data_IF_549906995140
#
_entry.id   IF_549906995140
#
_cell.length_a   1.000
_cell.length_b   1.000
_cell.length_c   1.000
_cell.angle_alpha   90.00
_cell.angle_beta   90.00
_cell.angle_gamma   90.00
#
_symmetry.space_group_name_H-M   'P 1'
#
loop_
_entity.id
_entity.type
_entity.pdbx_description
1 polymer ?
#
# COMPACT_ATOMS: atom_id res chain seq x y z
N UNK A 1 36.07 -76.20 -150.82
CA UNK A 1 35.57 -76.68 -151.85
C UNK A 1 34.51 -77.50 -151.65
N UNK A 2 33.55 -77.87 -152.73
CA UNK A 2 32.00 -78.62 -152.58
C UNK A 2 32.33 -79.97 -152.50
N UNK A 3 31.88 -80.98 -151.92
CA UNK A 3 31.92 -81.98 -151.55
C UNK A 3 32.77 -83.49 -152.00
N UNK A 4 32.42 -83.03 -153.41
CA UNK A 4 32.52 -84.31 -154.58
C UNK A 4 34.02 -84.59 -154.67
N UNK A 5 35.06 -84.21 -153.77
CA UNK A 5 36.76 -84.85 -153.85
C UNK A 5 36.64 -86.06 -152.93
N UNK A 6 35.85 -86.38 -151.60
CA UNK A 6 36.13 -87.57 -150.67
C UNK A 6 34.94 -88.15 -150.59
N UNK A 7 35.14 -89.35 -150.65
CA UNK A 7 34.33 -90.28 -150.79
C UNK A 7 33.79 -90.14 -149.14
N UNK A 8 32.08 -90.60 -148.55
CA UNK A 8 31.58 -90.82 -147.44
C UNK A 8 32.96 -91.85 -146.53
N UNK A 9 33.13 -91.80 -145.15
CA UNK A 9 34.13 -92.15 -144.28
C UNK A 9 36.02 -92.22 -144.68
N UNK A 10 35.67 -91.21 -145.90
CA UNK A 10 37.23 -91.46 -146.54
C UNK A 10 38.68 -90.67 -145.68
N UNK A 11 38.11 -90.10 -144.43
CA UNK A 11 38.84 -89.90 -143.33
C UNK A 11 38.61 -90.18 -142.45
N UNK A 12 39.23 -91.10 -141.79
CA UNK A 12 39.06 -92.22 -140.38
C UNK A 12 40.42 -91.32 -140.02
N UNK A 13 40.20 -91.74 -138.58
CA UNK A 13 41.41 -91.34 -137.39
C UNK A 13 42.78 -91.39 -137.90
N UNK A 14 43.31 -92.94 -138.30
CA UNK A 14 44.23 -93.18 -138.34
C UNK A 14 44.77 -92.12 -139.83
N UNK A 15 43.98 -91.89 -140.44
CA UNK A 15 44.61 -90.71 -141.52
C UNK A 15 44.25 -89.41 -141.32
N UNK A 16 44.17 -88.60 -140.00
CA UNK A 16 44.66 -87.74 -139.14
C UNK A 16 45.99 -88.33 -138.25
N UNK A 17 46.98 -87.58 -138.29
CA UNK A 17 48.14 -88.07 -137.68
C UNK A 17 47.91 -87.01 -136.30
N UNK A 18 48.77 -87.73 -135.21
CA UNK A 18 48.21 -86.97 -134.20
C UNK A 18 48.51 -85.58 -134.03
N UNK A 19 48.35 -84.12 -133.24
CA UNK A 19 48.44 -83.21 -133.33
C UNK A 19 47.50 -82.39 -134.79
N UNK A 20 47.37 -82.66 -135.75
CA UNK A 20 46.99 -82.68 -136.87
C UNK A 20 45.79 -81.63 -136.91
N UNK A 21 44.95 -82.35 -135.73
CA UNK A 21 44.22 -81.03 -135.59
C UNK A 21 44.68 -79.44 -134.46
N UNK A 22 44.33 -78.58 -134.67
CA UNK A 22 45.46 -77.80 -134.18
C UNK A 22 44.26 -76.89 -133.59
N UNK A 23 44.17 -75.67 -132.97
CA UNK A 23 43.16 -74.91 -132.31
C UNK A 23 42.73 -74.31 -133.56
N UNK A 24 43.15 -74.03 -134.28
CA UNK A 24 43.11 -73.13 -136.23
C UNK A 24 42.21 -74.15 -136.92
N UNK A 25 42.45 -75.30 -136.64
CA UNK A 25 41.56 -76.25 -137.32
C UNK A 25 39.63 -76.41 -136.44
N UNK A 26 40.28 -75.66 -135.57
CA UNK A 26 38.16 -75.79 -134.85
C UNK A 26 38.01 -74.33 -134.37
N UNK A 27 37.16 -74.18 -135.22
CA UNK A 27 36.38 -73.07 -135.48
C UNK A 27 35.94 -72.53 -133.99
N UNK A 28 35.99 -71.34 -134.03
CA UNK A 28 34.94 -70.53 -132.56
C UNK A 28 33.48 -72.03 -132.40
N UNK A 29 33.68 -72.26 -131.05
CA UNK A 29 32.43 -72.77 -130.67
C UNK A 29 32.40 -74.47 -131.43
N UNK A 30 33.73 -74.78 -132.20
CA UNK A 30 33.82 -76.50 -132.69
C UNK A 30 33.12 -77.62 -131.04
N UNK A 31 33.87 -76.92 -130.02
CA UNK A 31 34.03 -77.95 -129.26
C UNK A 31 33.14 -77.84 -128.08
N UNK A 32 30.85 -78.17 -128.21
CA UNK A 32 30.32 -77.84 -127.01
C UNK A 32 30.60 -78.51 -126.56
N UNK A 33 29.86 -78.56 -124.95
CA UNK A 33 29.56 -79.44 -123.85
C UNK A 33 28.93 -80.79 -124.38
N UNK A 34 27.92 -81.36 -125.72
CA UNK A 34 27.73 -82.49 -126.21
C UNK A 34 28.73 -82.77 -126.95
N UNK A 35 29.76 -82.56 -127.12
CA UNK A 35 31.04 -82.56 -127.98
C UNK A 35 32.06 -83.08 -126.78
N UNK A 36 32.15 -82.95 -125.44
CA UNK A 36 32.59 -83.31 -124.52
C UNK A 36 32.13 -84.39 -123.77
N UNK A 37 32.74 -85.50 -123.38
CA UNK A 37 31.80 -86.98 -122.57
C UNK A 37 32.09 -85.93 -121.45
N UNK A 38 30.76 -86.23 -120.47
CA UNK A 38 30.51 -86.08 -118.81
C UNK A 38 31.85 -86.69 -118.59
N UNK A 39 32.93 -86.25 -116.93
CA UNK A 39 33.38 -86.68 -116.42
C UNK A 39 34.88 -86.93 -116.74
N UNK A 40 34.94 -86.53 -118.16
CA UNK A 40 36.21 -86.50 -119.10
C UNK A 40 37.44 -85.71 -118.61
N UNK A 41 37.08 -84.44 -118.14
CA UNK A 41 37.40 -83.61 -117.81
C UNK A 41 37.95 -83.62 -116.31
N UNK A 42 39.40 -84.44 -116.01
CA UNK A 42 39.31 -84.19 -114.48
C UNK A 42 40.77 -83.19 -113.98
N UNK A 43 41.49 -83.25 -113.14
CA UNK A 43 41.89 -81.93 -112.48
C UNK A 43 43.44 -81.98 -113.27
N UNK A 44 43.94 -82.83 -113.98
CA UNK A 44 44.91 -82.21 -115.03
C UNK A 44 44.44 -81.47 -115.93
N UNK A 45 43.36 -81.62 -116.71
CA UNK A 45 43.03 -80.87 -117.50
C UNK A 45 42.61 -79.39 -117.12
N UNK A 46 42.68 -79.25 -115.79
CA UNK A 46 42.52 -78.01 -115.22
C UNK A 46 43.94 -77.53 -115.20
N UNK A 47 44.10 -75.96 -115.36
CA UNK A 47 45.94 -75.58 -115.14
C UNK A 47 45.15 -74.97 -113.47
N UNK A 48 45.98 -75.05 -112.43
CA UNK A 48 46.26 -74.39 -111.10
C UNK A 48 46.02 -73.34 -111.26
N UNK A 49 44.60 -72.81 -110.11
CA UNK A 49 43.61 -71.62 -109.38
C UNK A 49 42.97 -71.27 -111.17
N UNK A 50 42.56 -72.40 -111.99
CA UNK A 50 42.15 -71.61 -113.06
C UNK A 50 40.71 -71.77 -112.72
N UNK A 51 40.07 -72.49 -111.89
CA UNK A 51 38.79 -72.18 -110.94
C UNK A 51 38.84 -71.32 -109.13
N UNK A 52 38.74 -69.93 -110.13
CA UNK A 52 38.54 -69.16 -108.51
C UNK A 52 36.86 -68.66 -107.92
N UNK A 53 36.94 -68.18 -106.55
CA UNK A 53 35.80 -68.53 -106.06
C UNK A 53 34.76 -67.59 -106.96
N UNK A 54 35.29 -66.63 -107.70
CA UNK A 54 34.49 -65.76 -108.59
C UNK A 54 33.65 -66.81 -109.43
N UNK A 55 34.72 -67.69 -109.95
CA UNK A 55 33.79 -69.05 -111.01
C UNK A 55 33.00 -69.95 -110.24
N UNK A 56 32.87 -69.92 -109.09
CA UNK A 56 32.23 -70.92 -108.52
C UNK A 56 30.90 -70.23 -107.61
N UNK A 57 30.84 -69.05 -107.49
CA UNK A 57 29.47 -68.10 -108.10
C UNK A 57 28.39 -68.78 -106.24
N UNK A 58 28.97 -69.20 -105.35
CA UNK A 58 28.40 -69.70 -103.99
C UNK A 58 28.92 -69.66 -103.35
N UNK A 59 28.80 -69.38 -101.54
CA UNK A 59 28.37 -69.83 -100.03
C UNK A 59 29.42 -71.39 -99.98
N UNK A 60 30.70 -71.22 -99.78
CA UNK A 60 31.65 -71.99 -99.28
C UNK A 60 30.74 -72.86 -97.84
N UNK A 61 30.40 -74.59 -97.96
CA UNK A 61 29.60 -74.33 -96.45
C UNK A 61 30.77 -74.82 -95.28
N UNK A 62 30.21 -74.84 -94.14
CA UNK A 62 30.93 -74.67 -92.82
C UNK A 62 31.98 -75.79 -92.80
N UNK A 63 31.37 -76.80 -93.53
CA UNK A 63 32.58 -78.07 -92.89
C UNK A 63 33.63 -78.37 -93.68
N UNK A 64 33.70 -77.48 -94.84
CA UNK A 64 34.93 -77.39 -95.64
C UNK A 64 35.56 -75.82 -95.55
N UNK A 65 35.71 -75.06 -94.37
CA UNK A 65 35.62 -73.75 -94.14
C UNK A 65 34.92 -72.80 -94.49
N UNK A 66 34.28 -72.32 -95.12
CA UNK A 66 33.05 -71.91 -95.10
C UNK A 66 32.55 -71.03 -93.97
N UNK A 67 32.24 -69.84 -94.23
CA UNK A 67 31.64 -69.08 -92.84
C UNK A 67 30.15 -69.20 -92.75
N UNK A 68 29.52 -69.89 -93.39
CA UNK A 68 28.24 -70.03 -94.10
C UNK A 68 27.63 -68.72 -93.73
N UNK A 69 28.03 -67.53 -93.49
CA UNK A 69 26.84 -66.13 -93.43
C UNK A 69 27.92 -65.25 -94.69
N UNK A 70 26.92 -64.52 -95.17
CA UNK A 70 27.21 -63.62 -96.17
C UNK A 70 27.90 -61.66 -95.41
N UNK A 71 27.58 -61.37 -93.97
CA UNK A 71 27.77 -60.21 -93.84
C UNK A 71 27.67 -61.14 -91.82
N UNK A 72 28.68 -60.56 -90.87
CA UNK A 72 29.32 -60.46 -89.87
C UNK A 72 29.79 -58.82 -88.88
N UNK A 73 29.14 -58.57 -87.88
CA UNK A 73 28.76 -56.72 -87.42
C UNK A 73 28.66 -57.56 -85.64
N UNK A 74 29.75 -56.78 -85.41
CA UNK A 74 29.81 -57.21 -83.87
C UNK A 74 30.82 -57.85 -83.32
N UNK A 75 30.62 -58.83 -81.66
CA UNK A 75 31.15 -59.94 -81.49
C UNK A 75 31.01 -61.56 -81.91
N UNK A 76 31.62 -62.38 -82.57
CA UNK A 76 31.45 -62.97 -83.01
C UNK A 76 32.09 -64.70 -81.93
N UNK A 77 30.68 -65.38 -81.89
CA UNK A 77 31.40 -66.79 -80.99
C UNK A 77 31.41 -67.75 -81.84
N UNK A 78 32.24 -68.64 -81.85
CA UNK A 78 32.21 -70.01 -82.77
C UNK A 78 31.62 -71.05 -81.43
N UNK A 79 30.39 -71.44 -81.88
CA UNK A 79 30.21 -72.86 -81.19
C UNK A 79 30.74 -74.47 -81.84
N UNK A 80 31.48 -73.90 -82.44
CA UNK A 80 32.39 -75.40 -83.08
C UNK A 80 31.17 -76.37 -83.85
N UNK A 81 29.83 -76.21 -84.31
CA UNK A 81 29.02 -77.16 -84.61
C UNK A 81 28.27 -76.29 -85.41
N UNK A 82 27.98 -74.65 -85.70
CA UNK A 82 26.90 -74.49 -86.59
C UNK A 82 27.73 -73.30 -87.10
N UNK A 83 26.93 -72.67 -88.15
CA UNK A 83 27.54 -71.56 -88.66
C UNK A 83 27.77 -70.22 -87.55
N UNK A 84 28.91 -69.35 -87.42
CA UNK A 84 29.07 -68.33 -86.71
C UNK A 84 28.07 -67.59 -86.63
N UNK A 85 27.72 -66.88 -85.69
CA UNK A 85 26.60 -65.73 -85.23
C UNK A 85 27.35 -64.72 -84.55
N UNK A 86 27.33 -63.52 -85.00
CA UNK A 86 27.48 -62.43 -84.27
C UNK A 86 26.44 -61.54 -83.31
N UNK A 87 26.97 -61.68 -82.39
CA UNK A 87 26.38 -60.89 -81.50
C UNK A 87 26.65 -59.06 -81.14
N UNK A 88 25.63 -57.87 -80.89
CA UNK A 88 25.85 -56.92 -80.85
C UNK A 88 26.59 -56.47 -79.51
N UNK A 89 26.79 -57.75 -78.50
CA UNK A 89 27.11 -56.86 -76.89
C UNK A 89 28.23 -58.30 -76.22
N UNK A 90 29.27 -57.88 -75.93
CA UNK A 90 29.75 -59.13 -75.19
C UNK A 90 28.98 -60.05 -74.31
N UNK A 91 28.78 -61.23 -74.32
CA UNK A 91 27.79 -61.56 -73.35
C UNK A 91 28.53 -61.77 -72.04
N UNK A 92 28.37 -60.69 -70.45
CA UNK A 92 29.22 -60.85 -69.53
C UNK A 92 29.21 -62.43 -68.73
N UNK A 93 28.14 -63.24 -69.41
CA UNK A 93 28.01 -64.26 -68.69
C UNK A 93 28.95 -65.65 -69.51
N UNK A 94 29.62 -64.83 -70.73
CA UNK A 94 30.60 -65.66 -71.07
C UNK A 94 32.47 -65.08 -70.31
N UNK A 95 31.89 -64.33 -69.43
CA UNK A 95 33.48 -63.49 -68.96
C UNK A 95 33.46 -64.19 -67.51
N UNK A 96 34.44 -65.14 -67.19
CA UNK A 96 34.93 -65.41 -65.66
C UNK A 96 35.07 -64.14 -65.05
N UNK A 97 34.56 -63.90 -63.81
CA UNK A 97 35.45 -63.04 -62.80
C UNK A 97 34.28 -61.61 -63.44
N UNK A 98 33.59 -61.10 -64.17
CA UNK A 98 33.13 -59.84 -64.49
C UNK A 98 32.37 -59.13 -63.48
N UNK A 99 32.32 -58.02 -63.34
CA UNK A 99 31.37 -56.99 -62.54
C UNK A 99 30.28 -56.13 -63.51
N UNK A 100 29.59 -56.66 -62.57
CA UNK A 100 27.90 -55.89 -62.62
C UNK A 100 27.16 -55.12 -62.09
N UNK A 101 26.40 -54.69 -62.91
CA UNK A 101 25.54 -53.70 -61.45
C UNK A 101 25.14 -54.68 -60.66
N UNK A 102 24.68 -56.39 -61.22
CA UNK A 102 24.05 -57.47 -60.32
C UNK A 102 24.73 -57.14 -59.11
N UNK A 103 26.04 -57.31 -59.18
CA UNK A 103 27.45 -57.99 -58.44
C UNK A 103 28.15 -56.78 -57.57
N UNK A 104 27.19 -55.07 -57.74
CA UNK A 104 27.98 -53.86 -57.05
C UNK A 104 27.45 -53.96 -55.88
N UNK A 105 28.43 -53.70 -55.20
CA UNK A 105 27.57 -53.07 -53.54
C UNK A 105 26.85 -51.83 -53.72
N UNK A 106 25.37 -51.83 -52.84
CA UNK A 106 25.14 -50.28 -53.45
C UNK A 106 25.41 -49.10 -52.23
N UNK A 107 25.03 -49.71 -51.07
CA UNK A 107 25.99 -49.33 -49.81
C UNK A 107 26.29 -50.56 -48.71
N UNK A 108 26.93 -50.01 -47.64
CA UNK A 108 27.44 -50.50 -46.64
C UNK A 108 26.57 -51.32 -45.60
N UNK A 109 25.39 -50.36 -45.47
CA UNK A 109 24.13 -51.15 -44.83
C UNK A 109 23.68 -51.94 -45.90
N UNK A 110 22.82 -51.75 -46.93
CA UNK A 110 21.88 -52.48 -47.78
C UNK A 110 22.65 -54.09 -47.83
N UNK A 111 24.28 -53.88 -47.89
CA UNK A 111 24.82 -55.34 -47.96
C UNK A 111 25.62 -55.87 -47.25
N UNK A 112 25.14 -55.59 -45.64
CA UNK A 112 26.19 -55.95 -44.62
C UNK A 112 26.49 -57.21 -44.69
N UNK A 113 27.46 -57.56 -44.26
CA UNK A 113 27.61 -58.98 -44.38
C UNK A 113 28.49 -59.34 -46.19
N UNK A 114 27.67 -59.12 -46.64
CA UNK A 114 27.94 -59.80 -48.34
C UNK A 114 29.68 -59.64 -48.42
N UNK A 115 29.98 -61.45 -49.22
CA UNK A 115 30.96 -61.68 -49.68
C UNK A 115 31.20 -61.78 -50.68
N UNK A 116 30.24 -61.84 -51.79
CA UNK A 116 29.98 -61.85 -53.14
C UNK A 116 29.82 -60.97 -53.72
N UNK A 117 29.39 -59.63 -53.14
CA UNK A 117 29.26 -57.95 -53.63
C UNK A 117 30.99 -57.26 -53.99
N UNK A 118 31.20 -56.87 -54.77
CA UNK A 118 31.97 -56.15 -55.14
C UNK A 118 32.11 -54.52 -54.84
N UNK A 119 32.55 -53.71 -53.54
CA UNK A 119 33.85 -54.17 -53.13
C UNK A 119 33.07 -55.71 -51.71
N UNK A 120 33.54 -56.04 -51.23
CA UNK A 120 33.06 -56.94 -50.04
C UNK A 120 32.73 -56.53 -48.88
N UNK A 121 31.52 -56.10 -48.89
CA UNK A 121 31.20 -55.42 -47.55
C UNK A 121 31.46 -55.97 -46.53
N UNK A 122 31.56 -57.44 -46.30
CA UNK A 122 32.32 -58.11 -45.48
C UNK A 122 33.54 -57.38 -44.72
N UNK A 123 34.33 -57.00 -45.97
CA UNK A 123 35.46 -56.80 -45.64
C UNK A 123 35.47 -55.33 -45.32
N UNK A 124 35.01 -54.75 -45.69
CA UNK A 124 35.06 -53.47 -45.42
C UNK A 124 34.57 -53.05 -44.05
N UNK A 125 33.45 -53.63 -43.21
CA UNK A 125 32.75 -54.13 -42.10
C UNK A 125 33.93 -54.22 -41.42
N UNK A 126 34.95 -55.40 -41.31
CA UNK A 126 35.93 -55.54 -40.41
C UNK A 126 36.64 -54.62 -40.77
N UNK A 127 37.27 -53.86 -41.34
CA UNK A 127 38.39 -53.12 -41.31
C UNK A 127 37.49 -51.80 -40.88
N UNK A 128 36.73 -51.36 -41.13
CA UNK A 128 36.08 -50.09 -39.79
C UNK A 128 36.07 -50.67 -38.62
N UNK A 129 35.21 -51.67 -38.23
CA UNK A 129 35.01 -52.00 -36.79
C UNK A 129 36.67 -52.04 -35.78
N UNK A 130 37.32 -52.24 -36.63
CA UNK A 130 39.18 -52.90 -36.27
C UNK A 130 39.75 -51.52 -35.77
N UNK A 131 38.86 -50.13 -36.83
CA UNK A 131 39.87 -49.09 -36.90
C UNK A 131 38.87 -48.09 -35.80
N UNK A 132 37.81 -48.55 -35.57
CA UNK A 132 36.90 -47.66 -34.70
C UNK A 132 37.87 -47.33 -33.39
N UNK A 133 37.74 -46.17 -32.56
CA UNK A 133 38.07 -45.84 -31.40
C UNK A 133 37.69 -46.47 -30.67
N UNK A 134 38.33 -47.44 -29.80
CA UNK A 134 37.11 -48.10 -28.31
C UNK A 134 36.86 -47.12 -27.23
N UNK A 135 35.90 -47.62 -27.00
CA UNK A 135 35.53 -46.84 -25.22
C UNK A 135 36.81 -46.95 -24.04
N UNK A 136 36.38 -45.31 -24.10
CA UNK A 136 37.73 -45.23 -22.70
C UNK A 136 37.36 -45.95 -21.23
N UNK A 137 38.66 -46.52 -20.56
CA UNK A 137 38.35 -46.94 -19.67
C UNK A 137 39.38 -46.41 -18.71
N UNK A 138 39.47 -47.08 -17.78
CA UNK A 138 40.94 -46.85 -16.81
C UNK A 138 42.24 -47.45 -17.60
N UNK A 139 42.51 -48.56 -18.66
CA UNK A 139 43.36 -48.91 -19.27
C UNK A 139 43.49 -48.76 -20.52
N UNK A 140 42.45 -48.59 -21.35
CA UNK A 140 42.09 -48.23 -22.42
C UNK A 140 42.24 -46.73 -23.05
N UNK A 141 42.74 -46.33 -23.76
CA UNK A 141 42.00 -45.09 -24.68
C UNK A 141 41.61 -44.95 -25.45
N UNK A 142 40.00 -44.57 -24.79
CA UNK A 142 38.89 -43.71 -26.18
C UNK A 142 38.91 -42.72 -26.57
N UNK A 143 38.23 -41.81 -26.81
CA UNK A 143 38.38 -40.32 -27.08
C UNK A 143 39.14 -39.36 -26.11
N UNK A 144 38.83 -40.23 -24.80
CA UNK A 144 39.51 -39.34 -23.71
C UNK A 144 39.95 -40.94 -22.72
N UNK A 145 41.18 -40.58 -21.91
CA UNK A 145 41.44 -41.36 -20.77
C UNK A 145 40.91 -41.42 -19.89
N UNK A 146 39.86 -42.17 -19.00
CA UNK A 146 39.71 -41.87 -17.91
C UNK A 146 40.36 -42.44 -17.07
N UNK A 147 41.37 -41.88 -16.62
CA UNK A 147 42.36 -41.83 -15.44
C UNK A 147 42.50 -40.80 -14.42
N UNK A 148 43.24 -40.83 -13.77
CA UNK A 148 43.87 -39.75 -12.65
C UNK A 148 42.20 -38.80 -11.70
N UNK A 149 41.68 -37.92 -11.99
CA UNK A 149 41.24 -37.31 -11.18
C UNK A 149 39.43 -37.70 -11.81
N UNK A 150 39.23 -38.63 -12.98
CA UNK A 150 38.14 -39.11 -13.99
C UNK A 150 38.72 -40.87 -13.52
N UNK A 151 37.35 -41.64 -13.30
CA UNK A 151 37.39 -42.85 -13.75
C UNK A 151 35.80 -43.53 -14.34
N UNK A 152 35.32 -45.16 -13.51
CA UNK A 152 34.28 -45.11 -14.11
C UNK A 152 34.34 -46.17 -15.43
N UNK A 153 33.25 -46.02 -15.80
CA UNK A 153 33.23 -46.43 -17.63
C UNK A 153 32.80 -45.43 -18.68
N UNK A 154 32.80 -45.83 -19.70
CA UNK A 154 32.56 -44.82 -20.48
C UNK A 154 30.89 -44.27 -20.24
N UNK A 155 30.09 -45.21 -20.22
CA UNK A 155 28.92 -44.68 -19.74
C UNK A 155 28.39 -44.23 -18.52
N UNK A 156 29.50 -44.24 -17.54
CA UNK A 156 29.32 -43.86 -15.93
C UNK A 156 30.44 -43.30 -16.17
N UNK A 157 30.87 -42.33 -16.73
CA UNK A 157 32.23 -41.31 -15.48
C UNK A 157 32.30 -41.17 -14.27
N UNK A 158 33.30 -41.41 -13.39
CA UNK A 158 32.63 -40.80 -11.81
C UNK A 158 34.21 -40.05 -12.09
N UNK A 159 34.49 -39.18 -11.18
CA UNK A 159 35.07 -38.61 -10.73
C UNK A 159 35.57 -38.97 -8.98
N UNK A 160 36.54 -40.16 -8.64
CA UNK A 160 36.50 -40.92 -7.62
C UNK A 160 37.42 -39.94 -6.66
N UNK A 161 38.51 -39.11 -7.40
CA UNK A 161 39.04 -38.37 -6.72
C UNK A 161 38.36 -36.79 -5.52
N UNK A 162 37.27 -37.03 -5.94
CA UNK A 162 36.04 -36.26 -5.52
C UNK A 162 35.57 -36.89 -4.03
N UNK A 163 35.43 -37.93 -4.02
CA UNK A 163 34.34 -38.63 -3.29
C UNK A 163 35.16 -38.79 -1.81
N UNK A 164 36.22 -38.36 -1.74
CA UNK A 164 37.24 -38.16 -0.67
C UNK A 164 38.03 -36.94 0.50
N UNK A 165 37.48 -36.04 -0.76
CA UNK A 165 37.63 -34.83 -0.50
C UNK A 165 36.80 -33.72 0.58
N UNK A 166 35.45 -34.45 0.31
CA UNK A 166 34.24 -33.75 1.29
C UNK A 166 33.47 -34.73 2.37
N UNK A 167 33.51 -34.85 3.32
CA UNK A 167 32.76 -35.51 4.53
C UNK A 167 31.42 -35.14 4.33
N UNK A 168 30.53 -36.48 4.05
CA UNK A 168 28.89 -36.13 4.39
C UNK A 168 29.13 -35.37 5.78
N UNK A 169 28.08 -34.20 5.15
CA UNK A 169 27.71 -33.41 6.62
C UNK A 169 26.64 -33.94 6.80
N UNK A 170 26.14 -34.56 7.89
CA UNK A 170 24.98 -35.06 8.29
C UNK A 170 23.79 -34.01 8.71
N UNK A 171 22.69 -33.77 8.25
CA UNK A 171 21.82 -32.84 8.83
C UNK A 171 21.61 -32.56 9.90
N UNK A 172 22.02 -31.15 10.61
CA UNK A 172 21.68 -30.95 11.97
C UNK A 172 20.15 -30.59 12.29
N UNK A 173 19.82 -30.28 13.42
CA UNK A 173 18.21 -29.80 13.88
C UNK A 173 18.13 -28.14 13.71
N UNK A 174 17.15 -27.54 13.35
CA UNK A 174 16.63 -26.29 13.10
C UNK A 174 17.17 -25.58 14.75
N UNK A 175 17.50 -26.60 15.53
CA UNK A 175 18.15 -26.00 17.29
C UNK A 175 19.73 -25.95 16.82
N UNK A 176 20.54 -26.22 16.08
CA UNK A 176 22.06 -26.55 15.59
C UNK A 176 22.32 -25.62 14.91
N UNK A 177 23.98 -25.20 14.72
CA UNK A 177 24.62 -24.36 14.02
C UNK A 177 25.85 -25.73 13.74
N UNK A 178 26.27 -25.55 12.92
CA UNK A 178 27.97 -26.02 11.96
C UNK A 178 29.12 -24.96 12.47
N UNK A 179 29.78 -25.64 12.98
CA UNK A 179 30.73 -24.80 13.62
C UNK A 179 32.27 -25.46 12.38
N UNK A 180 33.13 -24.41 12.44
CA UNK A 180 34.30 -24.56 12.09
C UNK A 180 34.95 -26.13 12.21
N UNK A 181 34.98 -26.24 13.07
CA UNK A 181 35.69 -27.38 13.53
C UNK A 181 35.03 -28.81 13.28
N UNK A 182 33.91 -28.73 12.38
CA UNK A 182 33.19 -29.91 11.79
C UNK A 182 31.99 -30.83 12.88
N UNK A 183 31.37 -29.74 13.71
CA UNK A 183 30.83 -30.28 14.89
C UNK A 183 29.53 -29.50 15.20
N UNK A 184 28.65 -30.38 15.38
CA UNK A 184 26.86 -29.72 15.11
C UNK A 184 26.88 -29.07 16.94
N UNK A 185 27.11 -27.90 17.07
CA UNK A 185 26.56 -26.80 18.24
C UNK A 185 25.13 -26.53 18.74
N UNK A 186 24.68 -26.80 19.84
CA UNK A 186 23.26 -26.22 20.01
C UNK A 186 23.37 -24.58 20.15
N UNK A 187 22.08 -24.34 19.62
CA UNK A 187 22.20 -22.79 19.25
C UNK A 187 21.14 -22.26 20.47
N UNK A 188 21.76 -22.33 21.87
CA UNK A 188 21.09 -21.57 23.19
C UNK A 188 21.74 -20.47 23.77
N UNK A 189 20.75 -20.00 24.57
CA UNK A 189 21.53 -18.25 24.77
C UNK A 189 22.96 -18.25 25.06
N UNK A 190 23.49 -19.12 25.82
CA UNK A 190 24.85 -19.33 26.53
C UNK A 190 25.72 -19.09 25.37
N UNK A 191 25.78 -19.72 24.15
CA UNK A 191 26.28 -20.36 23.06
C UNK A 191 26.20 -18.47 22.09
N UNK A 192 24.97 -17.61 22.40
CA UNK A 192 25.30 -16.44 22.25
C UNK A 192 25.66 -15.03 22.87
N UNK A 193 25.55 -15.44 24.30
CA UNK A 193 26.20 -14.63 25.29
C UNK A 193 25.38 -13.97 25.82
N UNK A 194 24.10 -14.09 25.77
CA UNK A 194 22.87 -13.60 26.31
C UNK A 194 22.09 -14.84 27.58
N UNK A 195 22.91 -15.15 28.15
CA UNK A 195 23.03 -15.68 29.32
C UNK A 195 21.92 -14.92 30.79
N UNK A 196 21.68 -13.56 30.71
CA UNK A 196 21.22 -12.95 31.33
C UNK A 196 19.85 -12.53 30.59
N UNK A 197 19.57 -12.82 29.75
CA UNK A 197 18.22 -12.23 28.68
C UNK A 197 17.00 -12.88 28.84
N UNK A 198 16.49 -13.09 29.26
CA UNK A 198 15.01 -13.81 29.71
C UNK A 198 13.88 -13.36 28.40
N UNK A 199 13.48 -14.17 28.30
CA UNK A 199 12.08 -13.50 27.58
C UNK A 199 10.90 -13.79 28.54
N UNK A 200 10.71 -12.44 28.94
CA UNK A 200 9.45 -12.64 30.31
C UNK A 200 8.67 -11.02 29.66
N UNK A 201 7.31 -11.78 29.67
CA UNK A 201 6.33 -11.10 29.01
C UNK A 201 6.36 -9.67 29.64
N UNK A 202 5.61 -8.91 28.87
CA UNK A 202 5.91 -7.06 29.53
C UNK A 202 4.99 -7.07 31.08
N UNK A 203 3.78 -7.96 30.84
CA UNK A 203 3.09 -8.47 31.96
C UNK A 203 4.20 -8.71 33.26
N UNK A 204 4.77 -9.48 33.22
CA UNK A 204 5.50 -10.39 34.00
C UNK A 204 7.25 -10.03 34.48
N UNK A 205 6.95 -8.40 33.41
CA UNK A 205 8.34 -7.56 33.81
C UNK A 205 8.41 -7.60 35.65
N UNK A 206 9.21 -7.51 36.32
CA UNK A 206 9.64 -7.47 37.40
C UNK A 206 9.43 -5.18 37.34
N UNK A 207 8.66 -4.80 37.83
CA UNK A 207 9.12 -3.38 38.03
C UNK A 207 10.45 -2.99 39.35
N UNK A 208 10.90 -2.15 39.33
CA UNK A 208 12.47 -1.92 40.21
C UNK A 208 11.49 -1.31 41.86
N UNK A 209 11.79 -2.11 42.92
CA UNK A 209 11.71 -1.83 44.06
C UNK A 209 11.64 -0.51 44.32
N UNK A 210 12.39 0.68 43.76
CA UNK A 210 12.29 2.17 43.81
C UNK A 210 10.81 2.40 42.92
N UNK A 211 10.70 2.45 41.92
CA UNK A 211 8.77 2.28 40.86
C UNK A 211 8.33 1.40 41.61
N UNK A 212 8.49 0.68 42.79
CA UNK A 212 7.07 0.15 43.16
C UNK A 212 6.59 0.85 44.76
N UNK A 213 8.33 1.31 45.01
CA UNK A 213 7.64 2.53 46.11
C UNK A 213 7.31 3.88 45.81
N UNK A 214 7.73 4.47 44.72
CA UNK A 214 6.85 5.43 44.54
C UNK A 214 5.53 5.40 43.66
N UNK A 215 5.00 4.33 43.42
CA UNK A 215 3.99 4.27 43.12
C UNK A 215 2.86 4.13 44.14
N UNK A 216 3.47 3.34 45.65
CA UNK A 216 2.70 3.21 46.70
C UNK A 216 2.56 4.12 47.22
N UNK A 217 3.05 5.89 46.89
CA UNK A 217 3.10 7.17 47.11
C UNK A 217 2.13 7.47 46.88
N UNK A 218 1.58 7.18 45.87
CA UNK A 218 0.33 7.62 45.14
C UNK A 218 -0.72 7.48 45.39
N UNK A 219 -1.32 8.67 45.42
CA UNK A 219 -3.52 8.31 45.26
C UNK A 219 -3.54 7.48 45.06
N UNK A 220 -5.06 6.86 45.17
CA UNK A 220 -5.39 5.60 44.29
C UNK A 220 -6.56 6.63 43.73
N UNK A 221 -6.83 6.25 42.82
CA UNK A 221 -8.16 7.01 41.71
C UNK A 221 -9.46 6.48 42.72
N UNK A 222 -9.32 5.73 43.02
CA UNK A 222 -10.64 4.63 44.34
C UNK A 222 -11.09 5.73 44.94
N UNK A 223 -10.37 5.84 45.87
CA UNK A 223 -10.16 7.08 47.06
C UNK A 223 -10.56 8.24 46.92
N UNK A 224 -11.00 8.60 45.98
CA UNK A 224 -11.44 9.86 45.49
C UNK A 224 -13.37 9.90 45.36
N UNK A 225 -13.59 10.44 46.65
CA UNK A 225 -15.24 10.51 47.20
C UNK A 225 -16.00 11.98 46.63
N UNK A 226 -16.63 11.93 45.92
CA UNK A 226 -18.18 12.27 45.31
C UNK A 226 -19.30 13.14 46.49
N UNK A 227 -18.95 12.31 47.38
CA UNK A 227 -19.98 11.74 48.71
C UNK A 227 -20.22 13.31 49.19
N UNK A 228 -21.12 13.98 49.55
CA UNK A 228 -21.79 15.35 49.64
C UNK A 228 -21.98 14.89 51.19
N UNK A 229 -21.99 14.56 51.85
CA UNK A 229 -22.21 14.08 52.98
C UNK A 229 -20.79 13.38 53.54
N UNK A 230 -20.31 14.54 53.98
CA UNK A 230 -18.72 13.80 54.63
C UNK A 230 -18.92 13.34 56.03
N UNK A 231 -18.84 11.68 55.90
CA UNK A 231 -18.34 11.08 56.78
C UNK A 231 -17.45 10.90 57.57
N UNK A 232 -17.26 9.81 58.32
CA UNK A 232 -15.39 9.63 59.01
C UNK A 232 -14.19 9.10 58.75
N UNK A 233 -14.52 8.59 56.90
CA UNK A 233 -13.42 7.85 56.72
C UNK A 233 -12.30 8.09 56.99
N UNK A 234 -11.31 7.87 57.00
CA UNK A 234 -9.70 7.61 56.65
C UNK A 234 -9.48 7.44 55.79
N UNK A 235 -9.99 6.68 54.77
CA UNK A 235 -9.51 6.16 53.51
C UNK A 235 -9.57 6.83 52.18
N UNK A 236 -11.10 7.56 52.23
CA UNK A 236 -11.82 8.60 50.82
C UNK A 236 -11.53 9.79 51.11
N UNK A 237 -11.05 10.07 50.00
CA UNK A 237 -10.85 12.01 50.26
C UNK A 237 -11.68 12.53 49.16
N UNK A 238 -12.49 13.69 49.63
CA UNK A 238 -13.91 14.19 49.51
C UNK A 238 -13.48 15.19 48.19
N UNK A 239 -14.00 15.34 46.78
CA UNK A 239 -13.43 16.45 46.36
C UNK A 239 -13.74 18.02 46.29
N UNK A 240 -13.72 18.94 45.95
CA UNK A 240 -13.95 20.18 46.19
C UNK A 240 -15.26 20.33 46.12
N UNK A 241 -15.77 19.70 44.93
CA UNK A 241 -17.51 19.56 44.89
C UNK A 241 -18.71 19.13 46.18
N UNK A 242 -17.34 18.05 46.97
CA UNK A 242 -18.43 17.45 47.52
C UNK A 242 -18.27 18.45 49.16
N UNK A 243 -16.99 18.83 49.19
CA UNK A 243 -17.04 19.93 50.74
C UNK A 243 -17.68 21.29 50.37
N UNK A 244 -17.32 21.39 49.07
CA UNK A 244 -18.49 22.94 48.91
C UNK A 244 -20.48 22.50 49.11
N UNK A 245 -20.45 21.37 48.85
CA UNK A 245 -22.11 21.50 48.80
C UNK A 245 -21.86 21.12 50.52
N UNK A 246 -21.59 20.49 51.12
CA UNK A 246 -21.73 20.34 52.48
C UNK A 246 -21.49 21.54 53.10
N UNK A 247 -20.51 22.52 52.80
CA UNK A 247 -20.20 23.98 53.92
C UNK A 247 -21.57 24.62 53.20
N UNK A 248 -21.64 24.31 52.19
CA UNK A 248 -22.84 25.45 51.48
C UNK A 248 -24.15 25.22 52.22
N UNK A 249 -24.56 24.30 52.05
CA UNK A 249 -25.61 23.25 53.09
C UNK A 249 -25.52 23.62 54.52
N UNK A 250 -24.79 23.70 55.21
CA UNK A 250 -24.71 23.70 56.18
C UNK A 250 -24.59 25.75 56.85
N UNK A 251 -23.90 26.69 55.86
CA UNK A 251 -23.83 27.94 56.13
C UNK A 251 -25.33 28.15 55.72
N UNK A 252 -26.26 27.88 54.68
CA UNK A 252 -27.87 27.95 54.35
C UNK A 252 -28.48 27.59 55.57
N UNK A 253 -28.37 26.12 56.07
CA UNK A 253 -29.20 26.14 57.41
C UNK A 253 -29.09 26.92 58.41
N UNK A 254 -27.95 27.18 58.43
CA UNK A 254 -28.01 28.14 60.17
C UNK A 254 -27.85 29.59 59.58
N UNK A 255 -28.15 30.27 58.49
CA UNK A 255 -28.27 31.47 58.52
C UNK A 255 -29.21 32.19 59.34
N UNK A 256 -28.89 33.24 59.89
CA UNK A 256 -29.78 33.70 60.90
C UNK A 256 -31.25 34.36 59.84
N UNK A 257 -32.49 33.91 60.23
CA UNK A 257 -33.49 34.19 59.77
C UNK A 257 -34.02 35.32 59.72
N UNK A 258 -34.64 36.18 58.86
CA UNK A 258 -35.22 37.41 59.22
C UNK A 258 -36.25 37.67 60.31
N UNK A 259 -36.03 38.46 60.81
CA UNK A 259 -36.79 39.08 62.30
C UNK A 259 -38.44 39.27 62.14
N UNK A 260 -38.97 38.48 62.75
CA UNK A 260 -40.32 38.99 63.05
C UNK A 260 -40.91 39.19 64.40
N UNK A 261 -41.84 39.03 64.28
CA UNK A 261 -42.83 39.34 65.77
C UNK A 261 -42.63 37.84 66.73
N UNK A 262 -42.72 36.94 66.15
CA UNK A 262 -42.28 35.31 66.65
C UNK A 262 -41.46 34.83 66.23
N UNK A 263 -40.14 35.17 65.40
CA UNK A 263 -38.99 35.00 64.82
C UNK A 263 -37.55 35.71 65.29
N UNK A 264 -37.04 35.46 66.21
CA UNK A 264 -35.38 35.91 66.33
C UNK A 264 -34.77 36.25 65.53
N UNK A 265 -34.41 37.31 64.71
CA UNK A 265 -33.36 37.76 63.76
C UNK A 265 -32.19 38.13 64.21
N UNK A 266 -31.54 39.07 64.34
CA UNK A 266 -30.64 39.50 65.19
C UNK A 266 -31.52 40.59 65.96
N UNK A 267 -32.32 41.10 65.73
CA UNK A 267 -32.97 41.48 67.02
C UNK A 267 -34.72 41.02 66.42
N UNK A 268 -35.82 41.40 67.49
CA UNK A 268 -37.29 40.66 67.75
C UNK A 268 -37.73 41.98 67.26
N UNK A 269 -38.56 41.67 66.76
CA UNK A 269 -39.54 43.33 66.00
C UNK A 269 -41.08 42.85 67.49
N UNK A 270 -40.64 43.09 68.75
CA UNK A 270 -41.60 42.89 69.36
C UNK A 270 -41.92 43.65 70.44
N UNK A 271 -42.68 44.14 71.38
CA UNK A 271 -42.38 45.38 72.77
C UNK A 271 -43.28 46.53 71.73
N UNK A 272 -41.88 47.40 72.23
CA UNK A 272 -42.29 48.65 71.35
C UNK A 272 -42.08 48.59 69.78
N UNK A 273 -41.61 47.24 69.18
CA UNK A 273 -40.78 47.09 68.20
C UNK A 273 -42.25 46.29 67.85
N UNK A 274 -42.59 46.46 65.97
CA UNK A 274 -43.26 45.62 65.54
C UNK A 274 -43.18 45.51 63.74
N UNK A 275 -44.25 45.41 63.31
CA UNK A 275 -43.78 45.47 61.40
C UNK A 275 -43.03 44.17 61.05
N UNK A 276 -42.05 44.41 60.07
CA UNK A 276 -41.60 43.06 59.31
C UNK A 276 -40.27 43.66 59.18
N UNK A 277 -39.00 42.35 58.80
CA UNK A 277 -37.70 42.60 58.42
C UNK A 277 -37.69 44.29 57.71
N UNK A 278 -38.71 43.82 56.26
CA UNK A 278 -38.22 44.78 55.14
C UNK A 278 -38.73 46.24 55.59
N UNK A 279 -39.75 46.43 56.82
CA UNK A 279 -40.73 47.57 57.17
C UNK A 279 -40.45 47.63 59.06
N UNK A 280 -39.84 47.96 59.52
CA UNK A 280 -39.85 47.56 60.71
C UNK A 280 -40.67 48.89 61.59
N UNK A 281 -41.45 48.98 62.53
CA UNK A 281 -42.57 49.95 62.84
C UNK A 281 -42.16 50.42 64.45
N UNK A 282 -42.10 51.43 64.76
CA UNK A 282 -42.09 51.76 66.74
C UNK A 282 -43.68 51.86 66.56
N UNK A 283 -44.23 50.91 67.06
CA UNK A 283 -45.31 50.41 67.87
C UNK A 283 -46.52 51.25 69.09
N UNK A 284 -45.28 50.98 69.80
CA UNK A 284 -45.14 51.49 71.44
C UNK A 284 -43.97 52.07 71.71
N UNK A 285 -44.18 52.89 72.56
CA UNK A 285 -43.25 53.66 73.86
C UNK A 285 -43.28 53.72 74.75
N UNK A 286 -41.95 52.60 75.46
CA UNK A 286 -42.40 52.66 76.83
C UNK A 286 -43.39 51.70 77.15
N UNK A 287 -43.81 50.59 76.12
CA UNK A 287 -44.45 49.68 76.38
C UNK A 287 -46.21 50.10 76.27
N UNK A 288 -46.27 51.46 75.69
CA UNK A 288 -47.56 51.85 75.55
C UNK A 288 -47.59 52.36 73.91
N UNK A 289 -49.26 52.13 73.18
CA UNK A 289 -49.01 52.39 71.87
C UNK A 289 -48.94 53.75 71.79
N UNK A 290 -48.18 53.93 70.08
CA UNK A 290 -47.94 54.87 69.97
C UNK A 290 -49.65 54.86 68.65
N UNK A 291 -50.15 56.32 68.89
CA UNK A 291 -51.44 56.35 67.73
C UNK A 291 -51.17 55.86 66.01
N UNK A 292 -51.73 55.16 65.33
CA UNK A 292 -51.11 55.06 64.16
C UNK A 292 -51.59 56.63 63.12
N UNK A 293 -52.22 57.75 63.63
CA UNK A 293 -52.26 59.07 63.01
C UNK A 293 -50.93 59.42 62.72
N UNK A 294 -50.69 59.96 61.55
CA UNK A 294 -49.56 60.65 61.45
C UNK A 294 -49.68 62.42 61.69
N UNK A 295 -48.92 62.55 63.13
CA UNK A 295 -48.57 63.74 63.35
C UNK A 295 -48.34 65.14 61.97
N UNK A 296 -49.01 66.46 62.39
CA UNK A 296 -49.40 67.08 61.42
C UNK A 296 -48.17 68.38 61.62
N UNK A 297 -47.74 69.25 61.18
CA UNK A 297 -46.81 70.33 61.45
C UNK A 297 -47.56 71.08 62.72
N UNK A 298 -46.45 71.76 63.51
CA UNK A 298 -47.67 72.07 64.99
C UNK A 298 -48.05 71.04 65.77
N UNK A 299 -47.86 69.88 65.42
CA UNK A 299 -48.27 69.14 66.50
C UNK A 299 -47.26 68.22 67.52
N UNK A 300 -47.39 67.97 68.69
CA UNK A 300 -46.07 67.36 69.80
C UNK A 300 -46.76 66.20 69.87
N UNK A 301 -46.05 64.93 70.05
CA UNK A 301 -46.26 63.54 70.54
C UNK A 301 -46.79 63.46 72.46
N UNK A 302 -47.72 63.41 72.63
CA UNK A 302 -48.46 63.85 73.91
C UNK A 302 -48.94 62.58 74.71
N UNK A 303 -48.29 61.57 75.76
CA UNK A 303 -49.45 60.66 76.41
C UNK A 303 -50.74 61.23 76.94
N UNK A 304 -51.54 60.25 76.66
CA UNK A 304 -53.21 61.05 76.75
C UNK A 304 -53.47 60.15 78.02
N UNK A 305 -52.62 59.27 79.14
CA UNK A 305 -53.43 58.12 79.65
C UNK A 305 -53.36 57.02 79.48
N UNK A 306 -53.57 56.60 77.99
CA UNK A 306 -53.43 55.63 77.14
C UNK A 306 -53.26 55.49 76.14
N UNK A 307 -52.64 56.26 74.90
CA UNK A 307 -51.60 56.32 74.30
C UNK A 307 -50.42 57.58 73.91
N UNK A 308 -49.82 57.48 72.87
CA UNK A 308 -49.09 58.35 72.35
C UNK A 308 -49.67 58.94 71.27
N UNK A 309 -49.98 60.28 71.30
CA UNK A 309 -50.82 60.83 70.17
C UNK A 309 -50.54 62.18 70.00
N UNK A 310 -50.96 62.82 68.45
CA UNK A 310 -49.98 63.67 68.01
C UNK A 310 -51.23 64.95 68.75
N UNK A 311 -51.09 66.21 69.59
CA UNK A 311 -51.79 66.94 69.75
C UNK A 311 -50.86 69.05 69.36
N UNK A 312 -51.45 69.55 69.35
CA UNK A 312 -51.06 71.19 69.17
C UNK A 312 -50.05 71.64 70.11
N UNK A 313 -49.64 72.23 70.20
CA UNK A 313 -48.26 72.65 70.95
C UNK A 313 -49.32 74.30 71.13
N UNK A 314 -49.54 74.43 72.19
CA UNK A 314 -49.99 75.68 72.80
C UNK A 314 -48.54 77.19 73.02
N UNK A 315 -49.17 77.85 72.32
CA UNK A 315 -47.89 79.14 72.52
C UNK A 315 -47.90 79.91 73.82
N UNK A 316 -46.59 80.01 74.27
CA UNK A 316 -46.04 80.27 75.29
C UNK A 316 -46.13 81.68 75.83
N UNK A 317 -47.51 82.24 76.93
CA UNK A 317 -47.34 83.66 76.62
C UNK A 317 -45.91 84.41 77.30
N UNK A 318 -44.98 85.31 77.02
CA UNK A 318 -44.09 86.33 77.47
C UNK A 318 -44.18 87.45 77.93
N UNK A 319 -43.33 88.02 78.03
CA UNK A 319 -42.89 89.78 78.98
C UNK A 319 -42.20 90.51 77.82
N UNK A 320 -42.44 91.47 77.55
CA UNK A 320 -41.90 92.68 76.23
C UNK A 320 -41.21 93.43 77.23
N UNK A 321 -40.18 94.07 76.12
CA UNK A 321 -40.11 95.44 77.18
C UNK A 321 -39.39 96.27 75.75
N UNK A 322 -40.00 97.67 75.57
CA UNK A 322 -39.63 98.87 74.68
C UNK A 322 -39.29 99.64 75.25
N UNK A 323 -38.05 100.38 74.80
CA UNK A 323 -37.38 101.68 75.12
C UNK A 323 -37.32 102.65 73.75
N UNK A 324 -37.61 103.93 74.47
CA UNK A 324 -37.57 105.20 73.55
C UNK A 324 -36.68 106.24 74.66
N UNK A 325 -36.23 107.22 73.63
CA UNK A 325 -35.06 108.66 74.05
C UNK A 325 -36.32 109.12 73.01
N UNK A 326 -37.10 110.61 74.02
CA UNK A 326 -38.16 111.63 73.58
C UNK A 326 -37.60 112.43 73.22
N UNK A 327 -38.27 113.01 71.96
CA UNK A 327 -38.51 114.65 72.04
C UNK A 327 -39.34 115.55 73.13
N UNK A 328 -38.89 116.64 73.00
CA UNK A 328 -39.49 117.78 74.03
C UNK A 328 -40.93 117.43 73.66
N UNK A 329 -41.73 117.87 74.71
CA UNK A 329 -43.33 117.68 74.58
C UNK A 329 -43.79 116.48 74.02
N UNK A 330 -43.50 115.44 73.81
CA UNK A 330 -43.34 114.32 72.99
C UNK A 330 -44.78 113.51 73.94
N UNK A 331 -46.11 113.18 73.33
CA UNK A 331 -47.30 112.59 74.18
C UNK A 331 -47.68 111.28 73.12
N UNK A 332 -47.00 110.64 72.41
CA UNK A 332 -46.91 109.10 71.95
C UNK A 332 -45.98 108.45 71.75
N UNK A 333 -46.02 107.12 71.78
CA UNK A 333 -45.20 106.28 71.80
C UNK A 333 -45.67 104.94 71.04
N UNK A 334 -44.98 104.27 70.20
CA UNK A 334 -45.25 103.00 69.16
C UNK A 334 -44.56 101.68 69.57
N UNK A 335 -45.10 100.57 70.80
CA UNK A 335 -44.78 99.74 70.73
C UNK A 335 -44.26 98.59 69.46
N UNK A 336 -43.49 97.41 69.70
CA UNK A 336 -42.86 96.86 69.01
C UNK A 336 -44.06 95.83 68.58
N UNK A 337 -44.57 95.14 69.70
CA UNK A 337 -45.81 94.08 69.83
C UNK A 337 -47.23 94.71 70.05
N UNK A 338 -48.29 93.59 70.15
CA UNK A 338 -49.55 94.90 70.86
C UNK A 338 -49.48 94.06 72.03
N UNK A 339 -49.83 94.63 73.52
CA UNK A 339 -50.11 94.37 74.71
C UNK A 339 -51.43 93.14 74.90
N UNK A 340 -51.04 92.62 75.62
CA UNK A 340 -52.08 91.84 76.02
C UNK A 340 -52.27 91.32 77.65
N UNK A 341 -53.15 92.39 77.70
CA UNK A 341 -53.18 92.91 79.11
C UNK A 341 -52.65 94.20 79.54
N UNK A 342 -52.12 94.09 80.96
CA UNK A 342 -51.49 95.18 81.67
C UNK A 342 -50.24 95.61 81.21
N UNK A 343 -49.97 97.28 80.70
CA UNK A 343 -48.68 97.74 80.72
C UNK A 343 -47.98 98.59 81.64
N UNK A 344 -47.04 99.03 81.76
CA UNK A 344 -46.33 100.09 82.81
C UNK A 344 -45.37 101.05 81.74
N UNK A 345 -45.60 102.31 81.68
CA UNK A 345 -44.38 103.28 81.63
C UNK A 345 -44.07 103.71 82.53
N UNK A 346 -42.45 104.33 82.15
CA UNK A 346 -41.69 104.35 83.14
C UNK A 346 -40.84 105.93 82.05
N UNK A 347 -40.75 106.90 83.16
CA UNK A 347 -40.15 108.17 82.89
C UNK A 347 -38.71 108.40 83.52
N UNK A 348 -37.53 107.77 82.84
CA UNK A 348 -36.23 108.26 83.43
C UNK A 348 -36.14 107.13 84.70
N UNK A 349 -36.70 105.93 84.62
CA UNK A 349 -37.12 104.58 85.16
C UNK A 349 -38.16 105.54 86.74
N UNK A 350 -38.75 106.36 86.78
CA UNK A 350 -40.28 106.67 87.24
C UNK A 350 -41.18 105.97 86.71
N UNK A 351 -42.02 105.65 87.30
CA UNK A 351 -43.72 104.93 86.74
C UNK A 351 -44.25 105.77 86.65
N UNK A 352 -44.74 106.01 85.43
CA UNK A 352 -45.58 106.64 85.04
C UNK A 352 -47.27 106.14 85.55
N UNK A 353 -48.22 107.06 86.20
CA UNK A 353 -49.78 106.41 86.88
C UNK A 353 -50.03 105.83 85.36
N UNK A 354 -50.96 104.68 86.04
CA UNK A 354 -52.04 103.97 84.64
C UNK A 354 -52.70 104.86 84.01
N UNK A 355 -53.68 106.38 85.21
CA UNK A 355 -54.11 107.37 84.41
C UNK A 355 -53.88 108.14 83.55
N UNK A 356 -52.47 108.39 83.31
CA UNK A 356 -51.64 109.15 82.21
C UNK A 356 -51.28 108.17 81.08
N UNK A 357 -51.87 106.75 80.68
CA UNK A 357 -51.54 106.69 79.45
C UNK A 357 -52.87 105.20 79.31
N UNK A 358 -52.54 105.67 77.50
CA UNK A 358 -54.13 105.20 77.26
C UNK A 358 -53.28 104.05 75.74
N UNK A 359 -53.51 102.66 75.30
CA UNK A 359 -53.22 102.10 74.93
C UNK A 359 -54.34 101.70 73.44
N UNK A 360 -53.53 101.95 72.54
CA UNK A 360 -54.66 101.19 71.13
C UNK A 360 -53.89 100.96 70.35
N UNK A 361 -53.54 99.37 69.95
CA UNK A 361 -53.18 98.25 69.22
C UNK A 361 -51.60 98.77 69.73
N UNK A 362 -50.86 99.19 69.33
CA UNK A 362 -49.44 99.46 69.82
C UNK A 362 -49.08 100.59 69.99
N UNK A 363 -49.97 101.71 70.10
CA UNK A 363 -49.68 102.93 70.20
C UNK A 363 -49.69 103.52 71.53
N UNK A 364 -49.03 103.67 72.62
CA UNK A 364 -49.73 104.29 74.27
C UNK A 364 -49.58 106.09 73.74
N UNK A 365 -50.89 106.54 74.29
CA UNK A 365 -50.61 107.99 74.41
C UNK A 365 -50.12 108.76 75.84
N UNK A 366 -49.45 109.35 75.96
CA UNK A 366 -49.21 109.93 77.10
C UNK A 366 -50.11 111.24 77.32
N UNK A 367 -50.52 111.83 78.68
CA UNK A 367 -51.69 112.45 78.94
C UNK A 367 -50.38 113.19 80.30
N UNK A 368 -49.68 114.56 80.09
CA UNK A 368 -49.23 115.07 81.21
C UNK A 368 -49.52 115.57 82.48
N UNK A 369 -51.27 116.45 82.10
CA UNK A 369 -51.81 116.22 83.31
C UNK A 369 -52.51 115.10 84.01
N UNK A 370 -52.55 114.32 83.37
CA UNK A 370 -52.41 112.96 84.68
C UNK A 370 -51.71 112.59 85.27
N UNK A 371 -50.31 112.98 84.79
CA UNK A 371 -48.89 112.80 85.70
C UNK A 371 -48.53 114.07 86.49
N UNK A 372 -49.24 114.58 87.25
CA UNK A 372 -48.76 115.73 88.05
C UNK A 372 -48.37 117.13 86.99
N UNK A 373 -48.54 117.36 85.99
CA UNK A 373 -48.47 118.31 84.56
C UNK A 373 -46.78 118.00 84.02
N UNK A 374 -46.52 116.67 84.21
CA UNK A 374 -45.00 116.71 83.70
C UNK A 374 -44.69 116.53 82.55
N UNK A 375 -44.49 117.28 81.72
CA UNK A 375 -44.22 117.41 79.89
C UNK A 375 -42.64 116.91 79.84
N UNK A 376 -42.90 115.71 79.10
CA UNK A 376 -41.70 114.90 78.76
C UNK A 376 -40.80 115.74 78.30
N UNK A 377 -39.59 115.87 78.70
CA UNK A 377 -38.16 116.43 77.93
C UNK A 377 -37.45 115.87 76.84
N UNK A 378 -36.75 116.82 76.20
CA UNK A 378 -35.42 116.32 75.02
C UNK A 378 -35.04 115.45 76.17
N UNK A 379 -34.60 113.92 75.62
CA UNK A 379 -33.55 113.00 75.94
C UNK A 379 -34.47 112.19 77.34
N UNK A 380 -35.62 112.67 77.56
CA UNK A 380 -36.18 111.70 78.81
C UNK A 380 -35.97 110.16 78.25
N UNK A 381 -35.82 109.11 79.14
CA UNK A 381 -35.90 107.59 79.01
C UNK A 381 -36.91 107.38 79.29
N UNK A 382 -37.79 106.76 78.18
CA UNK A 382 -38.92 106.04 78.26
C UNK A 382 -38.85 104.55 77.78
N UNK A 383 -39.51 103.67 78.95
CA UNK A 383 -39.43 102.37 79.11
C UNK A 383 -41.30 101.93 78.84
N UNK A 384 -41.75 100.49 78.41
CA UNK A 384 -42.68 100.15 78.34
C UNK A 384 -42.49 98.83 78.82
N UNK A 385 -43.01 98.18 79.61
CA UNK A 385 -42.83 96.74 80.16
C UNK A 385 -44.42 95.96 79.55
N UNK A 386 -45.22 95.00 78.98
CA UNK A 386 -46.26 94.39 78.64
C UNK A 386 -46.00 93.13 78.24
N UNK A 387 -47.28 92.06 78.10
CA UNK A 387 -47.22 90.80 77.60
C UNK A 387 -47.46 90.64 76.71
N UNK A 388 -46.86 89.95 75.76
CA UNK A 388 -47.27 89.57 74.13
C UNK A 388 -47.53 87.60 74.20
N UNK A 389 -48.18 87.34 73.54
CA UNK A 389 -48.03 85.49 72.84
C UNK A 389 -47.51 85.71 71.95
#
# INVERSE_FOLDING_TARGET
MTNAKLATDAVTTIKIADANVTNAKLATDAVTTEKILDGTIIGSDLANSIITNAKLAETISVPNGGTGATTLTGYVKGNGTNAMTAVATIPVADIVGAQTIANLASNITANTGSTTLYPSVAAVEAYVTNSATPDASTTVKGKVKLAGDLGGTADLPTVPGLATKEPTIAAGTTTQYWRGDKSWQTLDKSTVGLNNVDNTSDANKPISTATQTALNNKEDLANKSTNTALGTSNALYPTQNAVKTYVDAQITSNSTPDASTTVKGKIQLAGDLGGTAAAPSVVKLQGTAVSATTPTTGQLLQFDGTNWKPVNANSIVKMETDEFVAAAAQVSFTLTATPIGKIAMYVNGVRVPKAAITVTGTTVAYTSSSNGGYVVLVNDRITFDYITN
#
